data_IF_636772564860
#
_entry.id   IF_636772564860
#
_cell.length_a   1.000
_cell.length_b   1.000
_cell.length_c   1.000
_cell.angle_alpha   90.00
_cell.angle_beta   90.00
_cell.angle_gamma   90.00
#
_symmetry.space_group_name_H-M   'P 1'
#
loop_
_entity.id
_entity.type
_entity.pdbx_description
1 polymer ?
#
# COMPACT_ATOMS: atom_id res chain seq x y z
N UNK A 1 -22.99 33.35 12.72
CA UNK A 1 -21.90 34.33 13.36
C UNK A 1 -20.65 33.61 13.45
N UNK A 2 -19.61 34.25 12.70
CA UNK A 2 -18.13 34.51 12.91
C UNK A 2 -17.79 35.03 14.16
N UNK A 3 -16.85 34.02 15.15
CA UNK A 3 -16.30 34.18 16.35
C UNK A 3 -15.09 35.57 16.01
N UNK A 4 -14.90 35.95 16.53
CA UNK A 4 -13.70 37.00 16.82
C UNK A 4 -12.24 36.26 17.62
N UNK A 5 -11.27 36.69 16.95
CA UNK A 5 -9.71 36.34 17.25
C UNK A 5 -9.43 37.33 18.16
N UNK A 6 -9.35 36.68 19.60
CA UNK A 6 -9.07 37.69 20.78
C UNK A 6 -7.42 37.94 20.61
N UNK A 7 -6.53 38.81 20.62
CA UNK A 7 -5.53 39.52 20.04
C UNK A 7 -4.87 39.06 22.04
N UNK A 8 -4.36 38.85 22.25
CA UNK A 8 -3.96 39.10 24.02
C UNK A 8 -2.19 39.38 23.68
N UNK A 9 -1.76 40.44 24.50
CA UNK A 9 0.06 41.28 23.82
C UNK A 9 1.22 40.09 24.10
N UNK A 10 1.88 40.58 23.06
CA UNK A 10 3.85 40.30 24.13
C UNK A 10 4.72 40.34 22.71
N UNK A 11 5.47 41.04 22.69
CA UNK A 11 6.39 41.43 21.64
C UNK A 11 5.84 41.17 20.25
N UNK A 12 6.39 42.47 19.59
CA UNK A 12 6.72 42.96 18.36
C UNK A 12 8.00 42.76 17.60
N UNK A 13 7.29 41.68 16.43
CA UNK A 13 7.92 41.56 15.08
C UNK A 13 7.63 42.57 14.37
N UNK A 14 8.58 43.22 13.56
CA UNK A 14 7.64 43.77 12.36
C UNK A 14 7.06 43.32 11.82
N UNK A 15 5.64 44.05 10.99
CA UNK A 15 4.37 42.97 10.43
C UNK A 15 4.65 44.28 8.98
N UNK A 16 6.05 43.35 8.45
CA UNK A 16 5.35 42.96 6.80
C UNK A 16 4.73 42.36 6.06
N UNK A 17 3.88 42.35 5.00
CA UNK A 17 3.22 41.61 4.26
C UNK A 17 2.02 40.78 5.08
N UNK A 18 1.45 40.87 5.24
CA UNK A 18 -0.36 40.69 5.45
C UNK A 18 -1.10 41.13 3.87
N UNK A 19 -0.61 40.77 2.79
CA UNK A 19 -1.52 40.92 1.62
C UNK A 19 -2.70 39.73 1.57
N UNK A 20 -4.14 40.47 1.68
CA UNK A 20 -5.38 39.58 1.35
C UNK A 20 -5.14 38.64 -0.09
N UNK A 21 -4.83 37.40 0.23
CA UNK A 21 -5.38 36.19 -1.32
C UNK A 21 -6.53 36.46 -1.23
N UNK A 22 -7.01 37.62 -2.23
CA UNK A 22 -8.30 37.97 -2.66
C UNK A 22 -8.37 36.26 -3.82
N UNK A 23 -8.78 35.40 -3.30
CA UNK A 23 -9.67 34.11 -3.90
C UNK A 23 -10.69 34.55 -4.90
N UNK A 24 -10.05 35.05 -5.73
CA UNK A 24 -10.47 35.67 -7.22
C UNK A 24 -11.20 34.17 -7.79
N UNK A 25 -12.58 34.01 -7.74
CA UNK A 25 -13.03 33.58 -8.86
C UNK A 25 -12.49 32.50 -9.75
N UNK A 26 -12.54 31.27 -9.48
CA UNK A 26 -13.17 30.27 -10.71
C UNK A 26 -14.09 29.39 -10.47
N UNK A 27 -15.56 30.07 -10.51
CA UNK A 27 -17.00 29.46 -11.06
C UNK A 27 -16.67 29.26 -12.64
N UNK A 28 -16.21 28.08 -13.17
CA UNK A 28 -16.44 27.88 -14.29
C UNK A 28 -17.22 26.43 -14.52
N UNK A 29 -18.73 26.74 -14.66
CA UNK A 29 -19.49 26.93 -15.65
C UNK A 29 -18.88 24.82 -16.13
N UNK A 30 -19.95 24.13 -15.26
CA UNK A 30 -21.49 23.71 -15.93
C UNK A 30 -21.85 24.27 -16.99
N UNK A 31 -21.48 23.93 -17.83
CA UNK A 31 -22.14 23.60 -19.91
C UNK A 31 -21.00 22.32 -20.72
N UNK A 32 -21.36 21.13 -19.51
CA UNK A 32 -20.79 19.41 -20.35
C UNK A 32 -22.19 18.69 -20.12
N UNK A 33 -23.42 19.59 -20.15
CA UNK A 33 -24.42 18.38 -20.19
C UNK A 33 -24.75 17.42 -21.70
N UNK A 34 -24.77 16.30 -22.19
CA UNK A 34 -24.86 15.59 -23.18
C UNK A 34 -24.18 15.47 -24.18
N UNK A 35 -23.40 13.87 -24.22
CA UNK A 35 -22.94 13.26 -24.84
C UNK A 35 -22.50 12.01 -24.66
N UNK A 36 -23.31 10.77 -24.35
CA UNK A 36 -23.00 9.51 -24.26
C UNK A 36 -24.26 8.93 -23.68
N UNK A 37 -25.45 9.09 -24.21
CA UNK A 37 -26.68 8.10 -24.55
C UNK A 37 -26.47 7.44 -25.59
N UNK A 38 -26.39 6.14 -25.82
CA UNK A 38 -26.13 5.68 -27.03
C UNK A 38 -24.72 5.14 -27.14
N UNK A 39 -24.26 3.66 -26.66
CA UNK A 39 -24.49 2.66 -27.57
C UNK A 39 -24.90 1.21 -25.92
N UNK A 40 -26.13 0.40 -26.07
CA UNK A 40 -26.14 -0.91 -25.92
C UNK A 40 -25.43 -1.52 -26.89
N UNK A 41 -24.67 -2.28 -26.62
CA UNK A 41 -24.35 -3.35 -27.84
C UNK A 41 -24.11 -4.42 -26.92
N UNK A 42 -25.21 -5.71 -26.76
CA UNK A 42 -24.63 -6.93 -26.08
C UNK A 42 -23.60 -7.60 -26.19
N UNK A 43 -23.06 -7.91 -25.27
CA UNK A 43 -21.98 -8.95 -24.66
C UNK A 43 -22.19 -10.10 -24.48
N UNK A 44 -22.23 -11.14 -25.65
CA UNK A 44 -22.61 -12.53 -25.46
C UNK A 44 -22.12 -13.40 -24.53
N UNK A 45 -22.76 -13.87 -23.86
CA UNK A 45 -22.19 -14.47 -22.66
C UNK A 45 -21.60 -15.79 -23.50
N UNK A 46 -20.25 -16.21 -23.35
CA UNK A 46 -19.57 -17.12 -23.66
C UNK A 46 -19.74 -17.78 -22.73
N UNK A 47 -20.41 -19.25 -22.50
CA UNK A 47 -19.86 -20.58 -21.58
C UNK A 47 -18.77 -20.75 -21.14
N UNK A 48 -17.84 -20.61 -20.74
CA UNK A 48 -16.77 -21.45 -20.13
C UNK A 48 -16.70 -22.61 -19.68
N UNK A 49 -16.16 -23.16 -19.96
CA UNK A 49 -15.74 -25.00 -19.83
C UNK A 49 -15.53 -24.93 -18.50
N UNK A 50 -16.09 -26.04 -17.56
CA UNK A 50 -16.08 -26.60 -16.37
C UNK A 50 -14.12 -27.46 -16.51
N UNK A 51 -13.40 -26.94 -16.17
CA UNK A 51 -12.30 -27.53 -15.41
C UNK A 51 -12.46 -28.35 -14.00
N UNK A 52 -12.04 -29.32 -14.33
CA UNK A 52 -11.95 -30.50 -13.08
C UNK A 52 -10.51 -30.47 -13.17
N UNK A 53 -9.98 -30.47 -11.73
CA UNK A 53 -8.79 -30.23 -11.14
C UNK A 53 -8.85 -31.86 -10.91
N UNK A 54 -8.07 -32.55 -10.60
CA UNK A 54 -8.04 -34.37 -10.46
C UNK A 54 -7.30 -33.93 -8.79
N UNK A 55 -7.34 -34.39 -7.87
CA UNK A 55 -6.76 -34.32 -6.76
C UNK A 55 -5.45 -34.96 -6.74
N UNK A 56 -4.06 -34.52 -6.61
CA UNK A 56 -2.86 -35.19 -6.58
C UNK A 56 -2.60 -34.33 -4.81
N UNK A 57 -2.91 -35.26 -3.83
CA UNK A 57 -2.05 -35.50 -2.55
C UNK A 57 -0.35 -35.86 -2.98
N UNK A 58 0.39 -35.15 -2.39
CA UNK A 58 1.92 -35.10 -2.23
C UNK A 58 2.37 -34.55 -0.87
N UNK A 59 2.02 -36.01 -0.17
CA UNK A 59 2.90 -36.48 0.76
C UNK A 59 4.35 -35.51 1.09
N UNK A 60 3.95 -34.50 2.48
CA UNK A 60 5.04 -33.91 2.64
C UNK A 60 6.19 -34.71 3.88
N UNK A 61 7.79 -34.56 3.28
CA UNK A 61 8.24 -35.49 4.25
C UNK A 61 8.76 -34.60 5.46
N UNK A 62 8.59 -35.23 6.59
CA UNK A 62 8.51 -35.19 8.14
C UNK A 62 10.13 -35.03 7.95
N UNK A 63 11.23 -33.83 8.32
CA UNK A 63 12.42 -33.68 8.73
C UNK A 63 12.98 -33.90 10.04
N UNK A 64 13.84 -35.06 10.01
CA UNK A 64 14.16 -35.42 11.56
C UNK A 64 14.91 -34.11 12.47
N UNK A 65 14.33 -33.98 13.78
CA UNK A 65 15.26 -33.08 14.60
C UNK A 65 16.36 -33.57 15.61
N UNK A 66 17.22 -34.01 14.56
CA UNK A 66 18.35 -34.55 15.99
C UNK A 66 19.48 -33.55 15.86
N UNK A 67 20.43 -33.45 16.97
CA UNK A 67 21.70 -33.44 17.39
C UNK A 67 22.15 -31.85 17.49
N UNK A 68 21.86 -30.95 18.54
CA UNK A 68 22.72 -29.64 18.94
C UNK A 68 23.73 -29.86 19.41
N UNK A 69 24.90 -30.34 19.15
CA UNK A 69 26.60 -30.60 20.05
C UNK A 69 26.55 -29.21 20.31
N UNK A 70 26.68 -29.06 21.81
CA UNK A 70 27.38 -28.45 22.69
C UNK A 70 29.11 -28.85 22.40
N UNK A 71 29.45 -28.01 21.71
CA UNK A 71 30.87 -27.75 21.26
C UNK A 71 31.25 -26.29 21.63
N UNK A 72 31.85 -26.10 22.97
CA UNK A 72 32.45 -24.91 23.42
C UNK A 72 33.37 -24.39 22.85
N UNK A 73 33.31 -23.09 21.75
CA UNK A 73 34.21 -22.61 21.17
C UNK A 73 35.51 -21.64 21.75
N UNK A 74 36.36 -21.42 22.25
CA UNK A 74 37.41 -20.47 22.83
C UNK A 74 37.30 -19.50 21.92
N UNK A 75 36.60 -18.51 22.76
CA UNK A 75 36.45 -16.54 22.06
C UNK A 75 38.23 -16.00 21.55
N UNK A 76 39.06 -16.57 21.87
CA UNK A 76 40.59 -16.34 21.50
C UNK A 76 40.62 -15.85 20.30
N UNK A 77 40.09 -14.52 19.92
CA UNK A 77 40.74 -13.05 19.24
C UNK A 77 41.06 -14.00 17.62
N UNK A 78 40.34 -14.07 17.35
CA UNK A 78 40.23 -14.18 15.34
C UNK A 78 40.33 -12.87 14.78
N UNK A 79 41.45 -12.39 14.40
CA UNK A 79 42.01 -10.98 13.40
C UNK A 79 40.67 -11.17 12.39
N UNK A 80 39.88 -10.73 12.27
CA UNK A 80 38.76 -10.83 10.54
C UNK A 80 39.78 -9.77 9.86
N UNK A 81 39.90 -10.45 8.43
CA UNK A 81 40.87 -10.02 7.95
C UNK A 81 39.35 -8.09 7.64
N UNK A 82 40.33 -7.25 7.46
CA UNK A 82 39.31 -5.77 6.93
C UNK A 82 38.71 -6.37 5.59
N UNK A 83 37.11 -6.55 5.39
CA UNK A 83 36.77 -6.67 4.03
C UNK A 83 37.21 -5.51 2.94
N UNK A 84 37.54 -6.53 1.71
CA UNK A 84 38.16 -5.15 0.61
C UNK A 84 36.76 -4.68 0.51
N UNK A 85 37.09 -3.57 -0.10
CA UNK A 85 36.48 -2.54 -0.44
C UNK A 85 35.33 -3.29 -1.51
N UNK A 86 33.99 -3.29 -1.10
CA UNK A 86 33.17 -3.83 -1.64
C UNK A 86 33.01 -3.10 -3.47
N UNK A 87 32.84 -3.62 -4.77
CA UNK A 87 33.00 -2.77 -5.92
C UNK A 87 31.65 -2.02 -5.67
N UNK A 88 31.35 -0.94 -6.20
CA UNK A 88 30.53 -0.27 -6.46
C UNK A 88 29.60 -0.57 -7.04
N UNK A 89 28.51 -0.86 -6.52
CA UNK A 89 27.02 -1.23 -6.54
C UNK A 89 26.53 -0.74 -8.08
N UNK A 90 26.62 -1.15 -9.25
CA UNK A 90 26.15 -0.41 -10.12
C UNK A 90 24.31 0.14 -10.05
N UNK A 91 24.17 1.19 -10.38
CA UNK A 91 23.04 2.31 -9.97
C UNK A 91 22.15 1.57 -10.68
N UNK A 92 21.53 0.47 -11.87
CA UNK A 92 20.83 -0.44 -12.38
C UNK A 92 20.27 -1.44 -11.37
N UNK A 93 20.99 -2.05 -10.69
CA UNK A 93 20.53 -2.93 -9.82
C UNK A 93 20.03 -2.32 -8.33
N UNK A 94 20.19 -1.65 -8.03
CA UNK A 94 20.18 -1.14 -6.91
C UNK A 94 18.71 -0.28 -7.05
N UNK A 95 18.02 -0.07 -7.91
CA UNK A 95 16.72 0.18 -8.39
C UNK A 95 16.56 -0.54 -8.44
N UNK A 96 16.47 -2.19 -8.98
CA UNK A 96 15.77 -3.65 -9.09
C UNK A 96 15.52 -3.96 -7.68
N UNK A 97 16.46 -3.76 -6.85
CA UNK A 97 16.29 -4.26 -5.50
C UNK A 97 14.91 -3.72 -4.79
N UNK A 98 15.23 -2.41 -4.87
CA UNK A 98 14.06 -1.34 -4.10
C UNK A 98 12.70 -1.34 -4.53
N UNK A 99 12.49 -1.53 -6.30
CA UNK A 99 10.82 -2.10 -6.19
C UNK A 99 10.53 -3.65 -5.79
N UNK A 100 11.63 -4.58 -5.56
CA UNK A 100 10.81 -5.88 -4.56
C UNK A 100 10.60 -5.74 -3.09
N UNK A 101 10.94 -4.72 -2.13
CA UNK A 101 10.96 -4.42 -0.84
C UNK A 101 9.36 -3.67 -0.64
N UNK A 102 8.87 -4.73 -0.23
CA UNK A 102 7.43 -3.61 0.07
C UNK A 102 7.72 -2.40 1.00
N UNK A 103 8.53 -2.56 2.27
CA UNK A 103 8.74 -1.30 3.13
C UNK A 103 9.02 0.16 2.45
N UNK A 104 9.87 -0.29 1.51
CA UNK A 104 9.98 0.55 0.04
C UNK A 104 8.74 0.88 -0.52
N UNK A 105 8.57 -0.04 -1.44
CA UNK A 105 7.16 0.58 -2.04
C UNK A 105 5.90 1.47 -0.89
N UNK A 106 5.89 1.18 -0.01
CA UNK A 106 4.78 1.14 1.25
C UNK A 106 5.43 2.80 1.54
N UNK A 107 6.82 3.02 2.05
CA UNK A 107 7.08 4.45 2.21
C UNK A 107 7.12 5.29 1.31
N UNK A 108 7.27 4.92 0.14
CA UNK A 108 7.20 5.73 -1.34
C UNK A 108 6.28 6.37 -1.83
N UNK A 109 4.88 5.42 -1.47
CA UNK A 109 3.65 5.43 -1.36
C UNK A 109 2.70 6.35 -0.67
N UNK A 110 3.43 6.35 0.55
CA UNK A 110 3.41 6.85 1.85
C UNK A 110 3.30 8.84 1.72
N UNK A 111 4.69 8.49 0.86
CA UNK A 111 4.87 10.36 0.88
C UNK A 111 4.46 10.79 -0.78
N UNK A 112 4.34 10.19 -1.74
CA UNK A 112 3.81 10.41 -2.56
C UNK A 112 2.10 11.05 -2.16
N UNK A 113 1.43 10.16 -1.47
CA UNK A 113 0.01 10.73 -0.85
C UNK A 113 -0.19 11.14 -0.36
N UNK A 114 0.70 11.27 0.43
CA UNK A 114 0.09 12.24 2.02
C UNK A 114 0.00 11.86 3.38
N UNK A 115 0.09 10.49 3.08
CA UNK A 115 -0.05 9.58 4.33
C UNK A 115 0.76 9.25 5.35
N UNK A 116 0.58 9.07 6.43
CA UNK A 116 1.80 8.73 7.58
C UNK A 116 2.25 7.32 7.30
N UNK A 117 3.26 7.31 7.18
CA UNK A 117 4.02 6.07 6.84
C UNK A 117 3.93 4.46 7.92
N UNK A 118 3.93 5.27 9.12
CA UNK A 118 3.60 4.33 10.44
C UNK A 118 1.88 4.00 10.11
N UNK A 119 1.28 4.89 10.17
CA UNK A 119 -0.30 4.27 10.05
C UNK A 119 0.07 3.38 8.66
N UNK A 120 0.14 3.55 7.83
CA UNK A 120 -0.29 2.22 6.45
C UNK A 120 1.03 0.74 7.18
N UNK A 121 2.13 1.54 7.39
CA UNK A 121 2.65 -0.09 8.11
C UNK A 121 1.91 -1.03 9.05
N UNK A 122 1.73 0.06 10.39
CA UNK A 122 0.52 -0.95 11.14
C UNK A 122 -0.74 -1.55 10.54
N UNK A 123 -1.22 -0.99 9.68
CA UNK A 123 -2.00 -2.11 9.16
C UNK A 123 -1.52 -3.22 7.83
N UNK A 124 -0.34 -2.71 7.16
CA UNK A 124 -0.62 -4.03 6.87
C UNK A 124 0.33 -5.21 6.97
N UNK A 125 0.99 -4.63 8.54
CA UNK A 125 1.35 -5.40 9.54
C UNK A 125 0.27 -6.34 10.27
N UNK A 126 -0.81 -5.62 10.54
CA UNK A 126 -1.74 -6.32 10.93
C UNK A 126 -3.09 -7.28 10.16
N UNK A 127 -3.00 -6.36 8.91
CA UNK A 127 -4.00 -7.29 7.44
C UNK A 127 -3.04 -8.61 7.02
N UNK A 128 -2.05 -8.88 6.69
CA UNK A 128 -1.30 -9.46 6.46
C UNK A 128 -0.16 -10.01 6.89
N UNK A 129 0.77 -9.21 7.30
CA UNK A 129 2.13 -9.47 8.27
C UNK A 129 2.82 -9.45 7.07
N UNK A 130 2.76 -8.51 6.33
CA UNK A 130 3.39 -8.43 4.83
C UNK A 130 3.70 -9.52 4.09
N UNK A 131 2.65 -10.49 4.36
CA UNK A 131 2.66 -11.40 3.16
C UNK A 131 1.66 -11.34 2.19
N UNK A 132 2.22 -11.06 1.09
CA UNK A 132 1.68 -10.49 -0.32
C UNK A 132 0.43 -11.62 -0.68
N UNK A 133 0.67 -12.87 -0.27
CA UNK A 133 -0.41 -13.74 -0.60
C UNK A 133 -1.18 -14.65 0.76
N UNK A 134 -1.35 -13.65 1.83
CA UNK A 134 -2.33 -13.95 2.60
C UNK A 134 -3.73 -14.11 2.19
N UNK A 135 -4.57 -14.73 2.52
CA UNK A 135 -5.94 -14.42 2.36
C UNK A 135 -6.84 -15.01 3.43
N UNK A 136 -7.88 -14.62 3.71
CA UNK A 136 -8.84 -14.79 4.41
C UNK A 136 -9.69 -15.79 3.94
N UNK A 137 -9.98 -16.89 4.82
CA UNK A 137 -10.94 -17.86 4.56
C UNK A 137 -12.26 -18.03 4.50
N UNK A 138 -12.66 -16.74 5.05
CA UNK A 138 -14.54 -16.48 4.89
C UNK A 138 -14.71 -14.92 4.19
N UNK A 139 -14.06 -14.77 3.45
CA UNK A 139 -13.99 -13.59 2.67
C UNK A 139 -13.05 -13.32 1.38
N UNK A 140 -13.47 -12.33 0.44
CA UNK A 140 -12.53 -12.44 -0.70
C UNK A 140 -11.67 -11.26 -0.47
N UNK A 141 -10.90 -11.14 0.83
CA UNK A 141 -10.08 -10.19 1.31
C UNK A 141 -8.79 -10.63 1.49
N UNK A 142 -7.92 -10.12 0.55
CA UNK A 142 -6.28 -10.95 0.14
C UNK A 142 -5.33 -9.74 0.01
N UNK A 143 -3.89 -10.54 0.14
CA UNK A 143 -3.01 -9.43 -0.05
C UNK A 143 -2.77 -8.42 0.75
N UNK A 144 -1.85 -7.65 1.12
CA UNK A 144 -1.10 -6.44 2.25
C UNK A 144 -2.22 -5.91 2.83
N UNK A 145 -3.12 -5.27 1.84
CA UNK A 145 -3.73 -4.61 2.47
C UNK A 145 -5.47 -5.30 3.04
N UNK A 146 -5.43 -6.81 2.75
CA UNK A 146 -6.69 -7.49 2.43
C UNK A 146 -7.75 -7.13 1.96
N UNK A 147 -7.35 -6.51 0.52
CA UNK A 147 -8.50 -6.19 -0.19
C UNK A 147 -9.39 -7.02 -0.23
N UNK A 148 -10.82 -6.61 0.20
CA UNK A 148 -12.37 -7.42 -0.97
C UNK A 148 -12.18 -6.98 -2.36
N UNK A 149 -12.77 -8.23 -2.86
CA UNK A 149 -12.70 -7.78 -5.01
C UNK A 149 -13.14 -6.65 -5.26
N UNK A 150 -14.68 -6.44 -4.40
CA UNK A 150 -15.06 -5.14 -4.67
C UNK A 150 -14.32 -4.10 -4.59
N UNK A 151 -14.04 -3.70 -3.10
CA UNK A 151 -13.18 -2.28 -2.68
C UNK A 151 -11.66 -2.43 -3.84
N UNK A 152 -10.82 -3.34 -4.61
CA UNK A 152 -10.71 -3.31 -5.08
C UNK A 152 -10.05 -2.77 -6.42
N UNK A 153 -11.54 -3.51 -7.35
CA UNK A 153 -12.19 -2.93 -8.38
C UNK A 153 -12.35 -1.53 -8.71
N UNK A 154 -12.77 -1.11 -7.34
CA UNK A 154 -13.51 0.49 -7.37
C UNK A 154 -12.09 1.12 -7.09
N UNK A 155 -11.48 0.73 -6.54
CA UNK A 155 -9.87 1.68 -5.82
C UNK A 155 -9.26 1.38 -7.51
N UNK A 156 -9.06 0.69 -8.07
CA UNK A 156 -8.42 0.84 -9.47
C UNK A 156 -8.92 1.56 -10.17
N UNK A 157 -10.36 1.57 -10.61
CA UNK A 157 -11.21 2.36 -11.26
C UNK A 157 -11.21 3.74 -10.73
N UNK A 158 -11.02 4.48 -9.69
CA UNK A 158 -10.90 5.36 -9.51
C UNK A 158 -9.59 6.01 -9.87
N UNK A 159 -8.45 5.10 -9.40
CA UNK A 159 -6.90 5.34 -10.00
C UNK A 159 -6.69 5.70 -11.65
N UNK A 160 -7.98 5.23 -12.18
CA UNK A 160 -7.90 5.28 -13.70
C UNK A 160 -6.83 3.89 -14.13
N UNK A 161 -6.57 2.70 -13.27
CA UNK A 161 -5.77 1.39 -13.75
C UNK A 161 -6.54 0.32 -14.20
N UNK A 162 -6.34 -0.41 -14.60
CA UNK A 162 -6.90 -1.70 -15.41
C UNK A 162 -7.77 -2.01 -14.02
N UNK A 163 -8.63 -2.60 -14.34
CA UNK A 163 -9.60 -3.78 -12.98
C UNK A 163 -9.01 -5.08 -13.29
N UNK A 164 -8.66 -5.63 -14.27
CA UNK A 164 -7.98 -6.71 -14.50
C UNK A 164 -6.95 -7.02 -13.27
N UNK A 165 -6.12 -6.15 -13.27
CA UNK A 165 -4.94 -6.11 -11.99
C UNK A 165 -4.87 -7.47 -11.09
N UNK A 166 -3.82 -7.99 -10.93
CA UNK A 166 -4.47 -8.97 -9.69
C UNK A 166 -3.54 -8.14 -8.38
N UNK A 167 -4.96 -8.23 -7.10
CA UNK A 167 -4.33 -8.00 -6.18
C UNK A 167 -2.98 -8.40 -5.98
N UNK A 168 -2.48 -9.17 -6.38
CA UNK A 168 -0.90 -10.00 -5.84
C UNK A 168 0.56 -9.13 -6.48
N UNK A 169 -0.08 -8.24 -7.20
CA UNK A 169 1.00 -7.39 -8.02
C UNK A 169 1.37 -6.42 -7.03
N UNK A 170 2.52 -6.72 -6.13
CA UNK A 170 3.36 -5.81 -4.76
C UNK A 170 3.20 -4.57 -4.98
N UNK A 171 3.49 -3.86 -6.42
CA UNK A 171 3.55 -2.51 -6.67
C UNK A 171 2.27 -1.68 -6.43
N UNK A 172 1.50 -2.32 -7.39
CA UNK A 172 0.13 -2.07 -7.31
C UNK A 172 -1.19 -2.45 -6.09
N UNK A 173 -0.95 -3.51 -5.42
CA UNK A 173 -1.30 -3.62 -4.12
C UNK A 173 -1.39 -2.61 -3.20
N UNK A 174 0.27 -2.30 -2.67
CA UNK A 174 0.37 -1.58 -2.02
C UNK A 174 0.31 0.03 -2.42
N UNK A 175 0.42 0.41 -3.89
CA UNK A 175 -0.04 1.68 -4.15
C UNK A 175 -1.72 1.77 -4.26
N UNK A 176 -2.56 0.80 -4.51
CA UNK A 176 -3.72 0.88 -4.04
C UNK A 176 -4.36 1.17 -2.56
N UNK A 177 -3.01 0.20 -1.67
CA UNK A 177 -3.75 0.47 -0.10
C UNK A 177 -3.54 2.01 0.32
N UNK A 178 -2.25 2.45 -0.06
CA UNK A 178 -2.03 3.42 0.01
C UNK A 178 -2.70 5.05 -0.25
N UNK A 179 -3.07 4.74 -1.31
CA UNK A 179 -4.27 5.53 -2.28
C UNK A 179 -5.53 5.90 -1.46
N UNK A 180 -5.78 4.58 -1.01
CA UNK A 180 -7.47 4.62 -0.27
C UNK A 180 -7.11 5.08 0.85
N UNK A 181 -6.08 4.96 1.54
CA UNK A 181 -6.11 5.63 2.88
C UNK A 181 -5.68 6.72 2.62
N UNK A 182 -5.53 7.76 1.69
CA UNK A 182 -5.60 9.23 1.42
C UNK A 182 -6.36 9.50 1.12
N UNK A 183 -7.59 9.00 0.73
CA UNK A 183 -8.78 9.57 0.83
C UNK A 183 -9.59 9.91 2.04
N UNK A 184 -10.83 10.75 2.05
CA UNK A 184 -11.31 11.58 3.09
C UNK A 184 -11.89 10.00 3.92
N UNK A 185 -11.75 9.92 4.79
CA UNK A 185 -12.19 8.83 5.96
C UNK A 185 -11.75 7.45 5.38
N UNK A 186 -11.13 7.24 4.50
CA UNK A 186 -10.18 5.93 3.94
C UNK A 186 -9.59 5.10 5.38
N UNK A 187 -9.39 5.66 6.44
CA UNK A 187 -8.80 4.56 7.34
C UNK A 187 -10.32 3.50 8.16
N UNK A 188 -11.50 4.10 7.25
CA UNK A 188 -12.44 3.23 7.59
C UNK A 188 -12.74 2.18 7.22
N UNK A 189 -12.35 1.56 5.93
CA UNK A 189 -11.86 0.52 5.44
C UNK A 189 -11.38 -0.23 6.19
N UNK A 190 -10.31 -0.03 7.07
CA UNK A 190 -10.06 -0.79 8.09
C UNK A 190 -10.35 -1.18 9.18
N UNK A 191 -11.73 -0.55 9.49
CA UNK A 191 -12.18 -0.26 10.67
C UNK A 191 -12.64 -1.62 11.63
N UNK A 192 -12.22 -2.67 10.78
CA UNK A 192 -13.24 -3.90 11.66
C UNK A 192 -11.47 -4.65 12.36
N UNK A 193 -10.10 -4.16 11.73
CA UNK A 193 -9.12 -4.54 12.53
C UNK A 193 -8.57 -2.97 13.04
N UNK A 194 -9.26 -2.15 13.36
CA UNK A 194 -8.37 -0.70 14.47
C UNK A 194 -7.92 -1.30 15.39
N UNK A 195 -8.52 -2.68 15.61
CA UNK A 195 -7.67 -3.05 17.81
C UNK A 195 -6.36 -2.98 17.63
N UNK A 196 -5.44 -3.31 16.19
CA UNK A 196 -4.04 -3.76 16.15
C UNK A 196 -3.48 -2.99 15.42
N UNK A 197 -4.11 -2.19 15.00
CA UNK A 197 -3.37 -0.56 13.90
C UNK A 197 -3.11 0.90 15.13
N UNK A 198 -3.95 0.43 15.67
CA UNK A 198 -3.97 1.62 16.57
C UNK A 198 -2.81 1.67 17.88
#
# INVERSE_FOLDING_TARGET
MPRGCNTELGNRLPTENCKPVSRAIMKNLTLIVLFFVITTVGLVFAKSPVFSEDENATDSPTLPLENRQKGGYDLRRVSFPTPAPEPPKTPELENLENETDPYYLLNHFSKEYGVDFELAYRIVECESNFDRYAKNGSSSAESFFQFIDKTFEETMTKMNLPTSTSKFDMPIAIEAGVWLLSQEGGESHWKSSEFCWL
#
